data_IF_347003328500
#
_entry.id   IF_347003328500
#
_cell.length_a   1.000
_cell.length_b   1.000
_cell.length_c   1.000
_cell.angle_alpha   90.00
_cell.angle_beta   90.00
_cell.angle_gamma   90.00
#
_symmetry.space_group_name_H-M   'P 1'
#
loop_
_entity.id
_entity.type
_entity.pdbx_description
1 polymer ?
#
# COMPACT_ATOMS: atom_id res chain seq x y z
N UNK A 1 -5.19 5.50 -85.13
CA UNK A 1 -6.34 3.85 -85.90
C UNK A 1 -6.16 3.48 -84.40
N UNK A 2 -7.28 3.20 -83.80
CA UNK A 2 -8.13 2.27 -82.89
C UNK A 2 -8.28 2.91 -81.52
N UNK A 3 -9.71 2.67 -81.34
CA UNK A 3 -10.51 2.10 -80.61
C UNK A 3 -10.81 2.51 -79.34
N UNK A 4 -11.29 2.57 -78.69
CA UNK A 4 -12.74 2.75 -77.54
C UNK A 4 -13.07 1.40 -76.54
N UNK A 5 -13.74 1.30 -75.52
CA UNK A 5 -14.49 1.77 -74.87
C UNK A 5 -14.07 1.39 -73.02
N UNK A 6 -14.80 2.36 -72.05
CA UNK A 6 -15.75 1.74 -71.36
C UNK A 6 -15.37 0.75 -69.84
N UNK A 7 -15.26 1.19 -68.82
CA UNK A 7 -16.50 0.85 -67.78
C UNK A 7 -16.17 1.56 -66.35
N UNK A 8 -17.43 1.92 -65.43
CA UNK A 8 -17.18 2.58 -64.27
C UNK A 8 -17.04 1.10 -63.29
N UNK A 9 -15.90 1.70 -62.18
CA UNK A 9 -15.95 1.20 -61.10
C UNK A 9 -16.23 2.12 -59.50
N UNK A 10 -17.42 1.96 -59.03
CA UNK A 10 -17.27 2.57 -57.63
C UNK A 10 -16.71 1.73 -56.67
N UNK A 11 -15.31 2.83 -55.91
CA UNK A 11 -14.54 1.26 -54.40
C UNK A 11 -15.43 2.67 -53.22
N UNK A 12 -16.43 2.23 -52.43
CA UNK A 12 -16.21 2.86 -51.20
C UNK A 12 -15.13 1.74 -50.18
N UNK A 13 -14.14 3.10 -49.77
CA UNK A 13 -12.82 2.54 -49.05
C UNK A 13 -13.92 2.70 -47.67
N UNK A 14 -14.69 1.65 -46.88
CA UNK A 14 -15.17 1.61 -44.98
C UNK A 14 -13.60 2.11 -44.49
N UNK A 15 -13.68 2.64 -43.28
CA UNK A 15 -12.93 3.02 -42.63
C UNK A 15 -13.76 2.29 -41.20
N UNK A 16 -13.56 0.97 -41.08
CA UNK A 16 -13.69 0.42 -39.96
C UNK A 16 -12.99 1.25 -39.01
N UNK A 17 -13.34 1.86 -38.03
CA UNK A 17 -13.28 2.25 -36.77
C UNK A 17 -13.11 1.25 -35.36
N UNK A 18 -12.38 0.61 -34.92
CA UNK A 18 -12.10 -0.22 -33.75
C UNK A 18 -12.26 0.61 -32.93
N UNK A 19 -13.82 0.75 -32.49
CA UNK A 19 -13.73 1.35 -30.72
C UNK A 19 -13.50 -0.01 -30.23
N UNK A 20 -12.08 0.71 -29.30
CA UNK A 20 -11.43 0.59 -28.04
C UNK A 20 -12.04 0.39 -26.99
N UNK A 21 -13.29 -0.64 -26.45
CA UNK A 21 -14.06 -0.34 -25.33
C UNK A 21 -13.20 -0.80 -24.41
N UNK A 22 -13.02 0.51 -23.85
CA UNK A 22 -12.37 0.09 -22.50
C UNK A 22 -13.08 -0.80 -21.56
N UNK A 23 -12.79 -0.94 -20.78
CA UNK A 23 -13.42 -2.14 -19.69
C UNK A 23 -13.87 -0.79 -18.49
N UNK A 24 -15.38 -0.66 -18.53
CA UNK A 24 -15.78 0.19 -17.74
C UNK A 24 -15.42 -0.01 -15.99
N UNK A 25 -15.19 -1.48 -15.70
CA UNK A 25 -14.91 -2.36 -14.16
C UNK A 25 -13.41 -1.52 -14.29
N UNK A 26 -12.77 -1.51 -14.89
CA UNK A 26 -10.98 -0.63 -14.18
C UNK A 26 -11.60 0.91 -14.01
N UNK A 27 -12.00 1.37 -14.27
CA UNK A 27 -12.44 2.60 -13.96
C UNK A 27 -12.86 3.03 -12.24
N UNK A 28 -13.66 1.76 -12.18
CA UNK A 28 -14.62 2.01 -10.75
C UNK A 28 -14.19 1.72 -9.67
N UNK A 29 -13.24 0.34 -9.78
CA UNK A 29 -12.88 0.01 -8.45
C UNK A 29 -11.33 1.01 -8.24
N UNK A 30 -10.16 2.04 -8.93
CA UNK A 30 -9.88 2.99 -9.48
C UNK A 30 -10.40 3.91 -8.35
N UNK A 31 -11.14 4.56 -8.58
CA UNK A 31 -12.07 5.86 -7.95
C UNK A 31 -12.44 5.21 -6.26
N UNK A 32 -12.85 4.09 -6.08
CA UNK A 32 -13.10 3.59 -4.64
C UNK A 32 -12.13 3.50 -4.15
N UNK A 33 -10.78 2.83 -4.64
CA UNK A 33 -9.57 2.39 -3.92
C UNK A 33 -9.16 4.20 -3.99
N UNK A 34 -9.38 4.95 -4.64
CA UNK A 34 -8.61 6.43 -4.38
C UNK A 34 -9.50 7.25 -2.82
N UNK A 35 -10.41 7.10 -3.09
CA UNK A 35 -11.26 7.48 -1.92
C UNK A 35 -10.85 7.01 -0.49
N UNK A 36 -10.45 5.65 -0.87
CA UNK A 36 -10.12 4.76 0.76
C UNK A 36 -8.84 5.51 1.00
N UNK A 37 -7.84 5.55 0.00
CA UNK A 37 -7.08 6.08 0.35
C UNK A 37 -6.64 7.74 0.83
N UNK A 38 -7.40 8.08 0.56
CA UNK A 38 -7.11 9.52 0.87
C UNK A 38 -8.59 9.80 2.74
N UNK A 39 -9.14 9.09 2.60
CA UNK A 39 -9.92 8.98 4.20
C UNK A 39 -8.69 8.26 4.83
N UNK A 40 -8.08 7.44 4.68
CA UNK A 40 -7.23 6.72 5.39
C UNK A 40 -6.48 7.53 5.79
N UNK A 41 -5.73 8.16 5.12
CA UNK A 41 -4.92 9.16 5.42
C UNK A 41 -5.33 10.16 6.17
N UNK A 42 -6.38 10.77 6.03
CA UNK A 42 -6.61 12.05 6.66
C UNK A 42 -7.45 11.03 8.41
N UNK A 43 -7.53 9.55 8.50
CA UNK A 43 -8.01 9.46 9.80
C UNK A 43 -6.20 8.94 10.76
N UNK A 44 -5.31 8.94 9.95
CA UNK A 44 -4.36 8.26 10.45
C UNK A 44 -3.20 9.83 10.83
N UNK A 45 -3.64 10.67 10.14
CA UNK A 45 -2.67 11.80 9.96
C UNK A 45 -3.45 13.15 10.97
N UNK A 46 -4.81 13.68 10.86
CA UNK A 46 -5.45 14.55 11.34
C UNK A 46 -6.68 14.09 12.49
N UNK A 47 -7.07 13.29 12.13
CA UNK A 47 -7.88 12.89 13.29
C UNK A 47 -7.72 12.51 14.39
N UNK A 48 -8.42 13.03 16.02
CA UNK A 48 -8.24 12.50 17.20
C UNK A 48 -8.08 11.00 17.37
N UNK A 49 -7.36 10.62 18.29
CA UNK A 49 -6.73 9.25 18.30
C UNK A 49 -7.94 8.88 19.15
N UNK A 50 -8.82 9.12 19.18
CA UNK A 50 -9.96 8.31 20.61
C UNK A 50 -11.95 8.32 19.34
N UNK A 51 -11.22 8.95 17.42
CA UNK A 51 -12.18 8.32 16.49
C UNK A 51 -11.55 7.81 15.62
N UNK A 52 -10.23 7.49 16.03
CA UNK A 52 -9.64 6.61 14.58
C UNK A 52 -10.32 5.14 14.47
N UNK A 53 -10.18 4.73 15.61
CA UNK A 53 -10.57 3.09 15.67
C UNK A 53 -11.48 2.96 15.25
N UNK A 54 -12.74 3.63 15.32
CA UNK A 54 -14.33 3.32 14.46
C UNK A 54 -14.28 3.37 13.04
N UNK A 55 -13.43 4.37 12.93
CA UNK A 55 -13.40 5.14 10.94
C UNK A 55 -13.08 3.76 10.58
N UNK A 56 -11.65 3.31 11.69
CA UNK A 56 -10.61 2.59 10.63
C UNK A 56 -11.45 1.40 10.74
N UNK A 57 -12.40 0.65 11.18
CA UNK A 57 -13.13 0.03 11.58
C UNK A 57 -14.28 -0.06 10.40
N UNK A 58 -14.64 1.29 9.74
CA UNK A 58 -15.48 1.18 8.49
C UNK A 58 -14.62 1.12 7.55
N UNK A 59 -13.58 1.31 7.23
CA UNK A 59 -12.74 1.52 6.45
C UNK A 59 -12.35 -0.06 5.82
N UNK A 60 -11.99 -0.82 6.76
CA UNK A 60 -11.67 -1.87 6.81
C UNK A 60 -12.69 -2.82 6.01
N UNK A 61 -13.74 -2.52 6.61
CA UNK A 61 -15.13 -3.36 6.23
C UNK A 61 -15.37 -3.24 4.36
N UNK A 62 -14.72 -1.43 4.01
CA UNK A 62 -14.94 -1.02 3.32
C UNK A 62 -14.20 -1.62 1.99
N UNK A 63 -12.54 -1.87 2.62
CA UNK A 63 -11.66 -2.60 1.42
C UNK A 63 -11.27 -4.08 1.68
N UNK A 64 -12.53 -4.86 2.92
CA UNK A 64 -12.81 -5.72 2.06
C UNK A 64 -13.29 -6.66 1.09
N UNK A 65 -14.95 -5.65 1.04
CA UNK A 65 -15.84 -5.21 0.08
C UNK A 65 -14.99 -5.15 -1.45
N UNK A 66 -14.40 -4.33 -1.25
CA UNK A 66 -13.10 -3.72 -1.99
C UNK A 66 -12.63 -4.86 -3.14
N UNK A 67 -11.80 -5.20 -1.86
CA UNK A 67 -10.58 -6.80 -2.22
C UNK A 67 -11.93 -8.00 -2.43
N UNK A 68 -13.13 -8.56 -2.30
CA UNK A 68 -13.90 -9.24 -2.43
C UNK A 68 -14.22 -8.83 -3.78
N UNK A 69 -14.60 -8.16 -4.71
CA UNK A 69 -14.43 -7.89 -5.58
C UNK A 69 -13.80 -7.81 -6.64
N UNK A 70 -12.90 -7.68 -6.62
CA UNK A 70 -11.23 -7.36 -6.92
C UNK A 70 -10.31 -8.63 -6.65
N UNK A 71 -10.13 -9.60 -6.23
CA UNK A 71 -9.38 -10.63 -5.71
C UNK A 71 -7.95 -10.56 -5.81
N UNK A 72 -7.79 -10.46 -7.66
CA UNK A 72 -6.49 -10.37 -8.00
C UNK A 72 -5.93 -8.95 -8.26
N UNK A 73 -6.51 -8.18 -7.98
CA UNK A 73 -5.33 -6.74 -8.09
C UNK A 73 -5.06 -6.38 -6.71
N UNK A 74 -3.30 -6.67 -7.04
CA UNK A 74 -2.92 -6.15 -6.22
C UNK A 74 -2.89 -5.30 -4.96
N UNK A 75 -2.71 -3.60 -6.12
CA UNK A 75 -3.03 -2.82 -5.34
C UNK A 75 -4.47 -2.47 -4.06
N UNK A 76 -5.04 -3.06 -4.26
CA UNK A 76 -6.48 -3.36 -3.86
C UNK A 76 -6.38 -3.97 -2.15
N UNK A 77 -5.32 -5.36 -2.52
CA UNK A 77 -4.89 -6.01 -1.55
C UNK A 77 -4.31 -5.37 -0.16
N UNK A 78 -3.25 -4.66 -1.05
CA UNK A 78 -2.20 -4.06 -0.47
C UNK A 78 -2.80 -2.64 0.32
N UNK A 79 -3.45 -2.22 -0.18
CA UNK A 79 -4.66 -1.15 0.93
C UNK A 79 -5.43 -1.91 1.68
N UNK A 80 -6.06 -2.71 1.67
CA UNK A 80 -6.65 -3.51 2.53
C UNK A 80 -5.62 -4.29 3.53
N UNK A 81 -4.85 -4.55 3.67
CA UNK A 81 -3.64 -5.19 4.54
C UNK A 81 -3.40 -3.50 5.28
N UNK A 82 -2.57 -2.18 4.71
CA UNK A 82 -2.82 -1.22 5.08
C UNK A 82 -3.81 -0.98 6.13
N UNK A 83 -4.92 -0.93 5.80
CA UNK A 83 -5.92 -0.13 6.51
C UNK A 83 -6.32 -1.12 7.90
N UNK A 84 -6.63 -2.87 7.72
CA UNK A 84 -6.64 -3.61 8.52
C UNK A 84 -5.18 -3.83 9.71
N UNK A 85 -4.16 -3.06 9.16
CA UNK A 85 -3.08 -3.36 10.01
C UNK A 85 -2.91 -1.95 11.12
N UNK A 86 -3.56 -0.65 10.46
CA UNK A 86 -3.58 0.38 10.84
C UNK A 86 -4.99 0.41 11.84
N UNK A 87 -6.20 -0.44 11.43
CA UNK A 87 -7.31 -0.61 12.63
C UNK A 87 -6.74 -1.60 13.42
N UNK A 88 -5.72 -2.84 13.32
CA UNK A 88 -5.17 -2.97 14.39
C UNK A 88 -4.23 -2.50 15.71
N UNK A 89 -3.64 -1.31 15.21
CA UNK A 89 -2.96 -0.70 15.52
C UNK A 89 -4.20 -0.01 16.67
N UNK A 90 -4.74 0.81 16.75
CA UNK A 90 -6.03 1.95 16.73
C UNK A 90 -6.60 0.85 17.82
N UNK A 91 -7.04 -0.63 17.87
CA UNK A 91 -7.83 -1.33 18.19
C UNK A 91 -7.10 -1.92 19.45
N UNK A 92 -5.97 -1.77 19.75
CA UNK A 92 -5.03 -2.60 20.66
C UNK A 92 -5.56 -3.93 21.18
N UNK A 93 -4.66 -4.95 21.98
CA UNK A 93 -5.59 -5.94 22.97
C UNK A 93 -5.91 -7.39 22.12
N UNK A 94 -6.32 -8.04 22.58
CA UNK A 94 -6.42 -9.25 22.05
C UNK A 94 -6.68 -9.49 20.48
N UNK A 95 -7.89 -8.76 20.69
CA UNK A 95 -8.72 -8.29 19.34
C UNK A 95 -8.13 -7.86 18.07
N UNK A 96 -6.65 -6.57 18.04
CA UNK A 96 -5.88 -6.46 16.95
C UNK A 96 -4.66 -7.75 16.62
N UNK A 97 -4.70 -8.98 17.55
CA UNK A 97 -3.59 -10.00 16.97
C UNK A 97 -4.54 -10.53 15.91
N UNK A 98 -5.90 -10.58 15.72
CA UNK A 98 -6.57 -11.59 14.62
C UNK A 98 -6.22 -10.35 13.39
N UNK A 99 -6.78 -8.95 13.74
CA UNK A 99 -7.24 -8.10 12.35
C UNK A 99 -5.33 -8.00 11.99
N UNK A 100 -4.26 -8.21 12.70
CA UNK A 100 -3.04 -8.03 12.33
C UNK A 100 -2.71 -9.46 11.22
N UNK A 101 -3.27 -10.35 11.91
CA UNK A 101 -3.01 -11.91 11.25
C UNK A 101 -3.47 -11.58 9.87
N UNK A 102 -4.75 -11.33 9.67
CA UNK A 102 -5.24 -10.87 8.44
C UNK A 102 -5.30 -9.82 7.78
N UNK A 103 -4.60 -8.95 8.72
CA UNK A 103 -3.51 -7.54 7.29
C UNK A 103 -2.53 -8.48 6.95
N UNK A 104 -1.25 -9.49 7.76
CA UNK A 104 -0.42 -9.79 7.28
C UNK A 104 -0.69 -11.11 6.21
N UNK A 105 -1.85 -11.61 5.93
CA UNK A 105 -2.23 -12.93 5.27
C UNK A 105 -2.39 -12.15 3.76
N UNK A 106 -3.23 -10.47 3.98
CA UNK A 106 -3.69 -10.33 2.60
C UNK A 106 -2.43 -9.61 2.27
N UNK A 107 -1.45 -8.88 2.37
CA UNK A 107 -0.18 -8.59 2.22
C UNK A 107 0.67 -9.42 2.00
N UNK A 108 0.94 -10.77 2.37
CA UNK A 108 1.08 -11.74 1.68
C UNK A 108 1.48 -12.49 0.19
N UNK A 109 -0.27 -12.13 -0.28
CA UNK A 109 -0.93 -12.62 -0.82
C UNK A 109 -0.24 -11.70 -2.12
N UNK A 110 -0.48 -10.20 -1.72
CA UNK A 110 -0.69 -9.31 -2.68
C UNK A 110 0.76 -9.24 -3.19
N UNK A 111 1.61 -9.12 -2.33
CA UNK A 111 3.54 -9.43 -3.36
C UNK A 111 3.66 -10.76 -3.49
N UNK A 112 2.89 -12.00 -3.43
CA UNK A 112 3.12 -13.08 -4.30
C UNK A 112 2.23 -12.24 -6.25
N UNK A 113 1.10 -11.41 -6.06
CA UNK A 113 0.60 -10.52 -7.54
C UNK A 113 1.85 -10.01 -7.99
N UNK A 114 1.95 -8.77 -7.31
CA UNK A 114 3.34 -7.75 -7.15
C UNK A 114 4.31 -8.00 -6.82
N UNK A 115 5.57 -8.28 -7.11
CA UNK A 115 6.38 -8.27 -6.44
C UNK A 115 7.24 -6.94 -5.60
N UNK A 116 6.69 -6.20 -5.96
CA UNK A 116 7.25 -4.99 -6.26
C UNK A 116 6.26 -4.14 -4.55
N UNK A 117 5.35 -4.99 -3.85
CA UNK A 117 4.40 -4.65 -3.43
C UNK A 117 3.92 -3.15 -3.32
N UNK A 118 3.42 -2.79 -4.08
CA UNK A 118 2.87 -1.31 -4.10
C UNK A 118 4.29 -0.51 -4.05
N UNK A 119 5.23 -0.62 -4.19
CA UNK A 119 6.69 0.61 -4.48
C UNK A 119 6.89 0.49 -3.22
N UNK A 120 6.93 -0.67 -2.18
CA UNK A 120 7.29 -0.97 -1.08
C UNK A 120 6.33 -1.19 0.07
N UNK A 121 5.89 -0.62 -0.17
CA UNK A 121 4.64 -0.06 0.98
C UNK A 121 4.00 -1.32 1.35
N UNK A 122 3.84 -2.51 1.23
CA UNK A 122 3.68 -4.40 1.54
C UNK A 122 4.26 -4.10 2.29
N UNK A 123 5.84 -4.73 1.87
CA UNK A 123 6.95 -5.10 2.74
C UNK A 123 7.12 -4.09 3.99
N UNK A 124 7.07 -2.90 3.81
CA UNK A 124 7.44 -1.95 5.17
C UNK A 124 5.94 -1.75 6.25
N UNK A 125 4.92 -2.47 5.74
CA UNK A 125 3.51 -2.87 6.60
C UNK A 125 3.73 -4.20 7.24
N UNK A 126 4.21 -5.14 6.32
CA UNK A 126 4.66 -6.43 6.81
C UNK A 126 5.77 -6.58 7.74
N UNK A 127 7.19 -5.85 7.90
CA UNK A 127 7.62 -5.28 8.96
C UNK A 127 7.44 -5.07 9.92
N UNK A 128 6.22 -4.55 9.90
CA UNK A 128 5.54 -3.36 10.94
C UNK A 128 5.02 -4.80 11.84
N UNK A 129 4.20 -5.58 10.98
CA UNK A 129 3.43 -6.53 11.66
C UNK A 129 4.14 -7.69 12.47
N UNK A 130 5.15 -8.17 11.95
CA UNK A 130 6.17 -9.07 12.32
C UNK A 130 6.85 -8.54 13.41
N UNK A 131 6.93 -7.48 13.26
CA UNK A 131 7.69 -6.79 14.53
C UNK A 131 6.71 -6.50 15.83
N UNK A 132 5.88 -5.55 15.51
CA UNK A 132 4.98 -5.33 17.13
C UNK A 132 4.14 -7.22 17.03
N UNK A 133 3.75 -8.22 16.51
CA UNK A 133 2.94 -9.10 16.89
C UNK A 133 3.52 -10.24 18.18
N UNK A 134 2.92 -10.75 18.89
CA UNK A 134 3.70 -11.75 19.80
C UNK A 134 4.20 -12.61 18.92
N UNK A 135 5.49 -13.36 19.40
CA UNK A 135 5.99 -14.22 18.62
C UNK A 135 5.31 -15.60 18.98
N UNK A 136 5.15 -17.12 18.60
CA UNK A 136 4.89 -18.20 18.77
C UNK A 136 4.84 -18.51 20.47
N UNK A 137 4.18 -19.42 20.74
CA UNK A 137 3.08 -20.13 19.84
C UNK A 137 1.75 -18.64 20.20
N UNK A 138 1.93 -17.46 20.50
CA UNK A 138 0.36 -16.59 20.81
C UNK A 138 0.48 -16.15 19.51
N UNK A 139 1.41 -15.33 18.73
CA UNK A 139 1.47 -14.78 17.64
C UNK A 139 2.30 -15.41 15.93
N UNK A 140 2.31 -14.38 15.74
CA UNK A 140 3.44 -14.82 14.27
C UNK A 140 4.75 -13.59 13.82
N UNK A 141 4.91 -12.90 15.48
CA UNK A 141 5.92 -12.16 15.92
C UNK A 141 7.09 -12.55 15.51
N UNK A 142 8.15 -11.90 14.66
CA UNK A 142 9.61 -12.54 14.41
C UNK A 142 10.16 -11.52 14.15
N UNK A 143 10.83 -11.30 15.02
CA UNK A 143 12.21 -9.88 13.94
C UNK A 143 13.04 -10.45 13.27
N UNK A 144 13.55 -11.32 12.86
CA UNK A 144 14.31 -11.77 11.87
C UNK A 144 13.34 -11.34 10.49
N UNK A 145 12.27 -11.44 10.40
CA UNK A 145 11.21 -11.43 9.03
C UNK A 145 10.62 -10.26 9.09
N UNK A 146 10.84 -9.85 9.89
CA UNK A 146 10.55 -7.80 10.30
C UNK A 146 11.83 -7.31 9.44
N UNK A 147 12.74 -7.36 9.88
CA UNK A 147 13.78 -7.01 9.57
C UNK A 147 14.10 -7.32 7.90
N UNK A 148 13.96 -8.88 7.35
CA UNK A 148 14.00 -8.87 6.00
C UNK A 148 12.62 -8.37 5.32
N UNK A 149 11.45 -7.87 5.58
CA UNK A 149 11.01 -7.14 5.46
C UNK A 149 11.26 -6.22 4.95
N UNK A 150 11.57 -5.11 6.15
CA UNK A 150 11.88 -3.29 5.83
C UNK A 150 13.39 -3.34 4.73
N UNK A 151 14.32 -4.55 4.68
CA UNK A 151 15.22 -4.65 3.81
C UNK A 151 14.94 -4.69 2.37
N UNK A 152 13.70 -5.32 2.30
CA UNK A 152 13.65 -5.27 0.90
C UNK A 152 12.60 -4.37 0.81
N UNK A 153 11.71 -3.58 1.47
CA UNK A 153 11.54 -2.28 1.02
C UNK A 153 12.35 -1.10 0.70
N UNK A 154 13.59 -1.26 1.47
CA UNK A 154 14.92 -0.40 1.03
C UNK A 154 15.23 -0.83 0.07
N UNK A 155 15.02 -1.73 -0.60
CA UNK A 155 15.62 -2.44 -2.04
C UNK A 155 14.86 -1.56 -2.96
N UNK A 156 13.20 -1.28 -2.50
CA UNK A 156 12.49 -1.13 -3.79
C UNK A 156 12.65 0.59 -3.51
N UNK A 157 12.52 1.27 -2.22
CA UNK A 157 12.65 2.61 -1.92
C UNK A 157 13.38 3.39 -1.46
N UNK A 158 14.79 3.25 -1.58
CA UNK A 158 15.75 3.62 -0.76
C UNK A 158 15.89 5.01 0.56
N UNK A 159 15.04 5.91 -0.67
CA UNK A 159 14.95 7.00 -0.50
C UNK A 159 13.11 7.80 0.42
N UNK A 160 12.83 6.64 0.88
CA UNK A 160 11.16 6.81 0.80
C UNK A 160 10.97 6.59 2.72
N UNK A 161 10.10 7.94 2.94
CA UNK A 161 10.01 8.12 4.21
C UNK A 161 9.72 7.23 5.20
N UNK A 162 8.28 6.36 4.75
CA UNK A 162 8.04 5.57 5.30
C UNK A 162 9.16 4.25 5.84
N UNK A 163 9.88 4.30 4.57
CA UNK A 163 10.23 2.99 4.73
C UNK A 163 11.37 2.63 6.13
N UNK A 164 12.16 4.11 5.78
CA UNK A 164 13.27 4.28 6.65
C UNK A 164 12.54 4.76 8.08
N UNK A 165 11.69 5.63 8.36
CA UNK A 165 11.29 5.38 9.38
C UNK A 165 10.75 4.46 10.20
N UNK A 166 9.96 3.30 9.90
CA UNK A 166 9.66 2.25 10.34
C UNK A 166 10.70 1.22 10.31
N UNK A 167 11.83 1.07 9.84
CA UNK A 167 12.89 0.26 10.03
C UNK A 167 13.64 1.19 10.78
N UNK A 168 13.95 2.38 11.31
CA UNK A 168 14.18 3.41 12.33
C UNK A 168 14.10 2.68 13.55
N UNK A 169 12.35 2.65 13.40
CA UNK A 169 11.92 2.68 14.67
C UNK A 169 12.14 1.21 15.13
N UNK A 170 12.13 0.22 14.16
CA UNK A 170 12.44 -1.40 14.41
C UNK A 170 14.03 -1.68 14.98
N UNK A 171 15.00 -0.72 13.78
CA UNK A 171 16.39 -0.85 14.73
C UNK A 171 16.65 -0.26 16.08
N UNK A 172 15.83 0.74 16.80
CA UNK A 172 15.64 1.14 17.89
C UNK A 172 15.67 0.31 18.60
N UNK A 173 14.29 -0.69 18.79
CA UNK A 173 14.13 -1.50 19.19
C UNK A 173 14.75 -2.55 19.54
N UNK A 174 15.22 -3.06 17.99
CA UNK A 174 16.47 -3.87 18.94
C UNK A 174 17.60 -3.56 19.44
N UNK A 175 17.73 -2.50 19.91
CA UNK A 175 19.08 -2.02 20.29
C UNK A 175 20.02 -1.20 19.56
N UNK A 176 19.87 -1.18 17.95
CA UNK A 176 20.97 -0.91 16.98
C UNK A 176 20.79 0.64 16.91
N UNK A 177 21.21 1.66 18.07
CA UNK A 177 20.60 3.37 18.05
C UNK A 177 21.35 3.47 17.08
N UNK A 178 22.59 3.37 16.23
CA UNK A 178 23.23 3.88 15.22
C UNK A 178 22.77 3.69 14.07
N UNK A 179 22.30 2.28 13.85
CA UNK A 179 21.77 2.12 12.50
C UNK A 179 20.29 3.07 12.71
N UNK A 180 19.67 3.09 14.17
CA UNK A 180 18.50 3.63 13.85
C UNK A 180 18.54 5.37 13.39
N UNK A 181 19.70 5.70 13.85
CA UNK A 181 19.82 7.25 13.92
C UNK A 181 20.20 7.50 12.19
N UNK A 182 20.84 6.75 11.32
CA UNK A 182 21.44 6.80 10.14
C UNK A 182 20.06 6.20 9.47
N UNK A 183 19.13 5.35 9.45
CA UNK A 183 18.02 5.55 8.74
C UNK A 183 16.55 7.00 8.97
N UNK A 184 16.80 6.92 10.30
CA UNK A 184 15.86 8.37 10.52
C UNK A 184 16.34 9.17 9.87
N UNK A 185 17.70 10.16 10.14
CA UNK A 185 18.02 10.90 9.10
C UNK A 185 17.84 10.89 7.31
N UNK A 186 17.53 9.92 6.98
CA UNK A 186 17.31 9.26 5.63
C UNK A 186 15.69 9.46 5.58
N UNK A 187 14.74 9.15 6.41
CA UNK A 187 13.31 9.37 6.41
C UNK A 187 13.81 10.90 6.58
N UNK A 188 14.12 11.50 7.13
CA UNK A 188 14.21 13.09 7.51
C UNK A 188 14.32 13.87 5.61
N UNK A 189 15.03 13.39 5.51
CA UNK A 189 16.08 13.62 4.13
C UNK A 189 14.84 12.97 3.04
N UNK A 190 14.38 11.99 2.82
CA UNK A 190 13.14 11.42 1.87
C UNK A 190 12.69 12.16 1.57
N UNK A 191 12.12 11.54 0.19
CA UNK A 191 11.37 12.05 -0.57
C UNK A 191 9.92 11.66 -0.41
N UNK A 192 8.80 12.78 -0.22
CA UNK A 192 7.16 12.24 0.05
C UNK A 192 6.55 11.78 -1.22
N UNK A 193 5.49 10.92 -0.82
CA UNK A 193 5.07 10.12 -2.48
C UNK A 193 3.83 10.88 -2.50
N UNK A 194 3.78 11.18 -4.03
CA UNK A 194 2.87 12.34 -4.43
C UNK A 194 1.49 11.86 -3.94
N UNK A 195 0.95 10.81 -3.97
CA UNK A 195 -0.20 10.34 -3.52
C UNK A 195 -0.27 10.18 -2.05
N UNK A 196 0.46 10.15 -1.52
CA UNK A 196 0.37 9.79 -0.03
C UNK A 196 1.89 11.30 1.30
N UNK A 197 1.24 12.22 0.71
CA UNK A 197 2.21 13.35 1.10
C UNK A 197 1.80 13.72 2.67
N UNK A 198 0.84 13.71 3.08
CA UNK A 198 0.64 14.14 4.49
C UNK A 198 0.92 13.05 5.60
N UNK A 199 0.62 12.00 5.08
CA UNK A 199 1.18 10.29 5.61
C UNK A 199 2.59 10.43 5.99
N UNK A 200 3.30 10.77 4.87
CA UNK A 200 4.77 11.12 4.40
C UNK A 200 5.31 11.85 5.52
N UNK A 201 4.70 13.21 5.92
CA UNK A 201 5.28 14.13 6.11
C UNK A 201 5.19 14.35 7.92
N UNK A 202 4.29 13.16 8.16
CA UNK A 202 4.01 13.07 9.50
C UNK A 202 4.88 11.89 10.32
N UNK A 203 5.43 11.02 9.11
CA UNK A 203 6.55 10.31 9.27
C UNK A 203 7.99 10.88 9.40
N UNK A 204 8.19 12.07 8.57
CA UNK A 204 9.13 12.84 8.31
C UNK A 204 9.23 13.08 10.00
N UNK A 205 8.33 13.92 10.84
CA UNK A 205 8.31 14.74 11.88
C UNK A 205 8.38 13.45 13.28
N UNK A 206 8.15 12.82 12.70
CA UNK A 206 8.21 11.30 13.65
C UNK A 206 9.67 10.32 13.82
N UNK A 207 10.66 10.68 12.36
CA UNK A 207 11.91 10.63 12.87
C UNK A 207 12.87 11.75 12.91
N UNK A 208 12.28 13.09 12.98
CA UNK A 208 13.20 14.06 13.65
C UNK A 208 12.92 13.94 15.03
N UNK A 209 12.20 13.17 15.85
CA UNK A 209 11.88 12.76 17.06
C UNK A 209 12.99 11.47 17.42
N UNK A 210 13.39 10.63 16.40
CA UNK A 210 14.43 9.73 16.70
C UNK A 210 15.72 9.96 16.40
N UNK A 211 16.21 11.41 16.23
CA UNK A 211 17.58 11.81 16.30
C UNK A 211 17.64 12.84 17.60
#
# INVERSE_FOLDING_TARGET
MRTIPFSRLFMAAALGGALVLSPLSASAFESELFSLKNRWEHTVTEMPANQRESTLRALAGEAERLAQQNPNEAEVLIWQGIVLASYARERGGLGALGTAGDARTVLERAVEIDPTGGNGSAYVTLGALYDRAPGRPLGFGNSATAERMFQRALEIRPDGIDVNYYYAAFLKEEGNTQAAREHAQRAVNGTARESRQRSDEALRRDAEALL
#
